data_IF_458900793010
#
_entry.id   IF_458900793010
#
_cell.length_a   1.000
_cell.length_b   1.000
_cell.length_c   1.000
_cell.angle_alpha   90.00
_cell.angle_beta   90.00
_cell.angle_gamma   90.00
#
_symmetry.space_group_name_H-M   'P 1'
#
loop_
_entity.id
_entity.type
_entity.pdbx_description
1 polymer ?
#
# COMPACT_ATOMS: atom_id res chain seq x y z
N UNK A 1 -11.57 16.88 -15.26
CA UNK A 1 -11.00 15.83 -14.44
C UNK A 1 -10.06 14.90 -14.64
N UNK A 2 -8.88 15.12 -13.47
CA UNK A 2 -7.40 14.35 -13.86
C UNK A 2 -8.02 12.63 -13.41
N UNK A 3 -8.76 11.79 -14.21
CA UNK A 3 -8.98 10.72 -13.50
C UNK A 3 -7.34 9.89 -13.54
N UNK A 4 -6.86 9.64 -12.49
CA UNK A 4 -6.09 8.96 -12.42
C UNK A 4 -6.18 7.53 -12.08
N UNK A 5 -5.65 6.54 -13.48
CA UNK A 5 -5.83 5.27 -13.32
C UNK A 5 -4.54 4.91 -12.93
N UNK A 6 -4.83 5.01 -11.18
CA UNK A 6 -3.19 4.64 -10.75
C UNK A 6 -3.01 3.06 -11.41
N UNK A 7 -2.29 2.90 -10.71
CA UNK A 7 -1.20 1.52 -11.35
C UNK A 7 -1.26 0.34 -10.12
N UNK A 8 -2.78 0.22 -9.90
CA UNK A 8 -3.16 -0.58 -8.73
C UNK A 8 -3.29 -2.04 -9.16
N UNK A 9 -3.38 -1.90 -10.45
CA UNK A 9 -3.15 -3.54 -10.95
C UNK A 9 -1.87 -4.39 -11.26
N UNK A 10 -0.78 -3.75 -11.06
CA UNK A 10 0.44 -3.53 -10.75
C UNK A 10 1.18 -3.85 -9.61
N UNK A 11 0.53 -2.92 -8.90
CA UNK A 11 0.54 -3.44 -7.42
C UNK A 11 0.37 -4.93 -6.93
N UNK A 12 -0.96 -5.02 -7.18
CA UNK A 12 -1.57 -6.25 -6.91
C UNK A 12 -0.78 -7.22 -7.09
N UNK A 13 -0.78 -7.22 -8.49
CA UNK A 13 0.73 -8.62 -8.82
C UNK A 13 1.77 -8.33 -8.16
N UNK A 14 2.56 -7.14 -7.88
CA UNK A 14 3.81 -7.26 -7.38
C UNK A 14 3.46 -7.70 -6.04
N UNK A 15 2.68 -7.48 -5.19
CA UNK A 15 2.28 -8.36 -3.76
C UNK A 15 1.96 -9.90 -4.28
N UNK A 16 1.28 -10.18 -5.15
CA UNK A 16 1.36 -11.67 -5.39
C UNK A 16 2.21 -12.35 -5.64
N UNK A 17 3.16 -11.56 -6.21
CA UNK A 17 4.64 -12.19 -6.60
C UNK A 17 5.59 -11.84 -5.37
N UNK A 18 5.24 -11.72 -4.58
CA UNK A 18 6.28 -11.14 -3.20
C UNK A 18 7.15 -10.23 -3.65
N UNK A 19 7.36 -9.56 -4.55
CA UNK A 19 8.07 -8.02 -5.08
C UNK A 19 7.23 -6.99 -4.14
N UNK A 20 8.33 -6.86 -3.02
CA UNK A 20 7.48 -6.38 -1.83
C UNK A 20 8.32 -4.94 -1.85
N UNK A 21 9.72 -5.06 -2.46
CA UNK A 21 10.72 -3.64 -2.40
C UNK A 21 10.67 -2.91 -3.63
N UNK A 22 9.97 -3.59 -4.88
CA UNK A 22 9.43 -2.98 -5.88
C UNK A 22 8.18 -2.06 -5.81
N UNK A 23 7.31 -3.03 -5.05
CA UNK A 23 5.49 -2.64 -5.19
C UNK A 23 5.71 -1.13 -4.43
N UNK A 24 6.00 -0.86 -3.48
CA UNK A 24 6.23 0.39 -3.01
C UNK A 24 6.20 1.98 -3.62
N UNK A 25 6.91 1.39 -5.06
CA UNK A 25 7.84 2.73 -5.61
C UNK A 25 6.67 2.69 -7.44
N UNK A 26 5.67 1.39 -6.99
CA UNK A 26 4.69 1.69 -8.11
C UNK A 26 3.64 2.52 -8.40
N UNK A 27 3.32 2.95 -6.42
CA UNK A 27 2.10 4.21 -6.28
C UNK A 27 2.92 5.35 -5.59
N UNK A 28 3.89 5.55 -6.27
CA UNK A 28 4.44 6.51 -5.30
C UNK A 28 4.77 8.09 -6.00
N UNK A 29 4.42 7.80 -7.12
CA UNK A 29 4.38 8.93 -8.09
C UNK A 29 3.11 9.67 -8.21
N UNK A 30 1.52 8.39 -8.28
CA UNK A 30 0.26 8.97 -7.79
C UNK A 30 0.45 9.82 -6.43
N UNK A 31 0.53 8.99 -5.59
CA UNK A 31 0.91 9.56 -4.20
C UNK A 31 1.96 11.02 -3.93
N UNK A 32 2.74 10.91 -5.06
CA UNK A 32 3.42 12.72 -5.07
C UNK A 32 2.12 13.33 -5.21
N UNK A 33 1.79 13.32 -6.50
CA UNK A 33 0.46 13.93 -7.39
C UNK A 33 -0.61 14.49 -6.66
N UNK A 34 -1.30 13.65 -5.50
CA UNK A 34 -2.05 13.41 -5.00
C UNK A 34 -1.39 14.73 -3.70
N UNK A 35 -0.39 14.69 -3.08
CA UNK A 35 0.11 15.71 -2.48
C UNK A 35 0.14 16.70 -3.13
N UNK A 36 0.31 16.81 -4.02
CA UNK A 36 0.55 18.28 -4.77
C UNK A 36 -0.49 18.87 -5.22
N UNK A 37 -1.83 18.07 -5.66
CA UNK A 37 -2.85 18.80 -5.69
C UNK A 37 -4.12 19.27 -4.14
N UNK A 38 -2.83 18.66 -3.20
CA UNK A 38 -3.60 18.73 -1.65
C UNK A 38 -4.71 18.10 -1.35
N UNK A 39 -4.73 17.09 -2.14
CA UNK A 39 -6.00 16.05 -1.40
C UNK A 39 -5.05 15.05 -0.62
N UNK A 40 -5.29 15.73 0.60
CA UNK A 40 -4.81 15.23 1.69
C UNK A 40 -5.35 13.56 2.37
N UNK A 41 -6.38 13.27 1.80
CA UNK A 41 -6.95 11.85 2.56
C UNK A 41 -6.29 10.90 1.62
N UNK A 42 -6.95 11.10 -0.24
CA UNK A 42 -6.33 9.91 -0.92
C UNK A 42 -4.90 10.11 -0.91
N UNK A 43 -3.79 11.06 -0.33
CA UNK A 43 -2.81 11.15 -0.35
C UNK A 43 -2.23 10.00 0.89
N UNK A 44 -2.93 9.73 2.28
CA UNK A 44 -2.50 9.44 3.10
C UNK A 44 -3.18 7.87 2.82
N UNK A 45 -4.45 7.41 2.17
CA UNK A 45 -4.53 6.41 1.89
C UNK A 45 -3.32 5.69 1.11
N UNK A 46 -3.32 6.10 0.09
CA UNK A 46 -2.14 5.73 -0.66
C UNK A 46 -0.66 5.10 -0.12
N UNK A 47 -0.53 6.42 0.64
CA UNK A 47 0.63 5.93 1.72
C UNK A 47 0.73 4.86 2.48
N UNK A 48 -1.08 4.41 2.75
CA UNK A 48 -0.98 3.33 3.71
C UNK A 48 -0.35 2.24 3.35
N UNK A 49 -0.93 2.05 1.71
CA UNK A 49 -0.87 0.91 0.93
C UNK A 49 0.59 0.90 0.69
N UNK A 50 1.31 1.75 0.16
CA UNK A 50 2.80 2.37 0.17
C UNK A 50 3.53 0.87 1.45
N UNK A 51 3.32 1.93 2.55
CA UNK A 51 3.75 1.82 3.65
C UNK A 51 3.41 -0.37 4.37
N UNK A 52 2.29 -0.59 3.54
CA UNK A 52 2.09 -2.25 3.75
C UNK A 52 3.24 -3.30 3.02
N UNK A 53 3.51 -2.48 2.14
CA UNK A 53 4.42 -3.29 1.18
C UNK A 53 5.86 -3.01 1.76
N UNK A 54 6.56 -1.77 2.24
CA UNK A 54 7.27 -1.35 2.93
C UNK A 54 7.55 -2.32 4.23
N UNK A 55 6.71 -2.52 4.73
CA UNK A 55 6.83 -3.08 5.74
C UNK A 55 6.87 -4.61 5.70
N UNK A 56 6.36 -5.31 4.44
CA UNK A 56 6.48 -6.93 4.27
C UNK A 56 8.26 -7.35 3.32
N UNK A 57 8.43 -6.06 2.84
CA UNK A 57 9.86 -5.88 2.03
C UNK A 57 10.76 -5.32 3.64
N UNK A 58 10.85 -4.76 4.35
CA UNK A 58 11.13 -4.67 5.61
C UNK A 58 11.28 -5.81 6.26
N UNK A 59 10.53 -6.64 6.46
CA UNK A 59 10.41 -7.66 6.80
C UNK A 59 11.34 -8.90 6.99
N UNK A 60 11.23 -9.17 5.32
CA UNK A 60 11.99 -10.16 4.47
C UNK A 60 13.71 -10.09 4.33
N UNK A 61 13.79 -8.47 4.95
CA UNK A 61 15.34 -8.06 4.56
C UNK A 61 15.74 -8.19 6.44
N UNK A 62 14.72 -9.13 6.94
CA UNK A 62 15.31 -9.34 8.37
C UNK A 62 15.19 -8.04 9.43
N UNK A 63 14.53 -7.48 9.08
CA UNK A 63 13.89 -5.92 9.93
C UNK A 63 12.93 -5.89 10.28
N UNK A 64 12.58 -6.41 11.58
CA UNK A 64 10.82 -6.95 11.96
C UNK A 64 10.19 -5.66 13.05
N UNK A 65 11.39 -4.97 13.80
CA UNK A 65 10.96 -4.19 14.37
C UNK A 65 10.53 -3.07 13.59
N UNK A 66 11.51 -2.57 12.48
CA UNK A 66 11.11 -1.78 11.68
C UNK A 66 10.06 -1.95 10.34
N UNK A 67 9.63 -3.08 10.28
CA UNK A 67 8.29 -3.78 9.35
C UNK A 67 7.15 -3.41 10.56
N UNK A 68 7.37 -3.48 11.72
CA UNK A 68 6.06 -3.45 12.76
C UNK A 68 5.74 -1.80 12.86
N UNK A 69 6.74 -1.19 13.03
CA UNK A 69 6.56 0.14 13.00
C UNK A 69 5.79 1.09 11.92
N UNK A 70 6.24 1.02 10.71
CA UNK A 70 5.93 0.81 9.45
C UNK A 70 4.79 0.41 8.89
N UNK A 71 4.14 -1.06 9.49
CA UNK A 71 2.30 -1.52 9.64
C UNK A 71 1.97 -0.69 10.19
N UNK A 72 2.02 0.05 11.22
CA UNK A 72 1.10 0.52 12.18
C UNK A 72 0.74 1.93 11.43
N UNK A 73 1.60 2.60 10.13
CA UNK A 73 0.90 3.33 9.45
C UNK A 73 -0.02 2.94 8.50
N UNK A 74 0.66 1.73 8.04
CA UNK A 74 -0.77 0.93 7.31
C UNK A 74 -2.11 1.19 7.60
N UNK A 75 -2.45 0.32 8.94
CA UNK A 75 -3.21 -0.22 9.98
C UNK A 75 -4.03 1.59 9.72
N UNK A 76 -3.15 2.72 10.26
CA UNK A 76 -3.70 3.91 10.69
C UNK A 76 -4.49 4.30 9.29
N UNK A 77 -3.63 4.31 7.88
CA UNK A 77 -4.57 5.06 6.74
C UNK A 77 -5.31 3.64 6.33
N UNK A 78 -5.46 3.16 5.83
CA UNK A 78 -6.26 1.83 5.44
C UNK A 78 -8.01 2.54 6.04
N UNK A 79 -7.67 2.70 7.21
CA UNK A 79 -9.53 3.60 7.24
C UNK A 79 -10.08 4.30 6.73
N UNK A 80 -9.68 5.42 6.17
CA UNK A 80 -9.49 6.16 5.27
C UNK A 80 -10.32 6.09 3.79
N UNK A 81 -10.68 4.25 3.55
CA UNK A 81 -10.48 4.08 2.19
C UNK A 81 -12.28 4.67 1.88
N UNK A 82 -13.28 4.73 3.20
CA UNK A 82 -14.76 4.85 2.98
C UNK A 82 -14.58 6.72 2.59
N UNK A 83 -13.47 7.25 3.38
CA UNK A 83 -13.26 8.83 2.99
C UNK A 83 -12.87 9.23 1.88
N UNK A 84 -12.31 8.25 0.55
CA UNK A 84 -11.36 8.82 -0.51
C UNK A 84 -12.54 8.32 -1.42
N UNK A 85 -12.46 9.23 -2.99
CA UNK A 85 -13.20 8.68 -4.06
C UNK A 85 -12.00 8.35 -4.98
N UNK A 86 -12.38 7.07 -5.10
CA UNK A 86 -11.27 6.12 -6.06
C UNK A 86 -12.19 4.98 -7.07
N UNK A 87 -11.35 5.48 -8.41
CA UNK A 87 -11.74 4.63 -9.18
C UNK A 87 -11.46 2.91 -9.04
N UNK A 88 -12.28 1.84 -9.14
CA UNK A 88 -11.53 0.39 -9.34
C UNK A 88 -12.15 0.18 -7.67
N UNK A 89 -12.54 0.93 -6.71
CA UNK A 89 -12.80 0.38 -5.49
C UNK A 89 -12.22 -1.04 -5.21
N UNK A 90 -13.09 -1.78 -5.87
CA UNK A 90 -12.97 -3.40 -5.78
C UNK A 90 -11.07 -4.32 -5.55
N UNK A 91 -10.49 -2.91 -6.46
CA UNK A 91 -9.33 -3.80 -6.49
C UNK A 91 -8.68 -3.17 -5.70
N UNK A 92 -8.64 -1.72 -4.38
CA UNK A 92 -8.23 -1.51 -3.54
C UNK A 92 -8.37 -1.87 -2.04
N UNK A 93 -9.71 -2.81 -2.21
CA UNK A 93 -10.23 -3.65 -1.15
C UNK A 93 -8.93 -5.22 -1.40
N UNK A 94 -9.20 -5.54 -2.58
CA UNK A 94 -8.01 -6.47 -2.56
C UNK A 94 -6.88 -6.64 -2.45
N UNK A 95 -5.94 -4.84 -2.63
CA UNK A 95 -4.64 -4.93 -2.21
C UNK A 95 -4.78 -5.06 -0.84
N UNK A 96 -5.45 -4.51 0.05
CA UNK A 96 -5.83 -3.99 1.39
C UNK A 96 -5.71 -5.46 2.13
N UNK A 97 -6.80 -6.44 1.16
CA UNK A 97 -7.03 -7.87 2.22
C UNK A 97 -5.58 -8.81 1.47
N UNK A 98 -5.07 -8.60 0.70
CA UNK A 98 -3.57 -9.18 -0.02
C UNK A 98 -2.68 -8.53 1.52
N UNK A 99 -2.03 -7.07 1.39
CA UNK A 99 -1.60 -7.48 2.56
C UNK A 99 -1.46 -7.71 3.67
N UNK A 100 -2.81 -7.43 4.06
CA UNK A 100 -3.07 -7.89 5.30
C UNK A 100 -3.11 -9.28 5.51
N UNK A 101 -3.28 -10.10 4.52
CA UNK A 101 -3.00 -11.73 4.40
C UNK A 101 -1.80 -12.19 4.59
N UNK A 102 -0.68 -11.54 4.04
CA UNK A 102 0.50 -11.36 3.72
C UNK A 102 1.45 -11.04 4.91
N UNK A 103 0.69 -10.14 5.54
CA UNK A 103 1.17 -9.80 6.96
C UNK A 103 1.36 -10.50 7.68
N UNK A 104 -0.02 -10.95 7.90
CA UNK A 104 -0.33 -12.45 8.77
C UNK A 104 0.35 -13.38 8.96
N UNK A 105 0.81 -13.68 7.55
CA UNK A 105 2.07 -14.79 7.38
C UNK A 105 3.01 -14.64 7.36
N UNK A 106 3.80 -13.50 7.49
CA UNK A 106 4.78 -12.98 7.36
C UNK A 106 6.09 -13.88 7.94
N UNK A 107 5.71 -14.59 9.04
CA UNK A 107 6.80 -15.84 9.58
C UNK A 107 6.83 -16.91 8.65
N UNK A 108 6.23 -17.14 7.38
CA UNK A 108 6.56 -17.99 6.59
C UNK A 108 7.23 -17.43 5.05
N UNK A 109 7.21 -16.16 5.27
CA UNK A 109 8.16 -15.15 3.70
C UNK A 109 9.47 -15.53 4.01
N UNK A 110 9.82 -16.30 4.64
CA UNK A 110 11.39 -15.99 4.70
C UNK A 110 12.16 -17.56 5.21
#
# INVERSE_FOLDING_TARGET
>A
MHKGNYRIDEFIQMIIDHHFVEAHEVLEDDWKALKKIGDKSSAKFLQGLINGTTSLALFVKGRPDAAEKVWSTFVKYKVLFDEVELENRDKYIKAMELLEDKYSKKGSLC
#
